data_IF_403195681978
#
_entry.id   IF_403195681978
#
_cell.length_a   1.000
_cell.length_b   1.000
_cell.length_c   1.000
_cell.angle_alpha   90.00
_cell.angle_beta   90.00
_cell.angle_gamma   90.00
#
_symmetry.space_group_name_H-M   'P 1'
#
loop_
_entity.id
_entity.type
_entity.pdbx_description
1 polymer ?
#
# COMPACT_ATOMS: atom_id res chain seq x y z
N UNK A 1 -0.75 19.39 -25.60
CA UNK A 1 -0.57 20.90 -25.35
C UNK A 1 -1.13 20.70 -24.36
N UNK A 2 0.11 21.20 -23.16
CA UNK A 2 -0.30 22.09 -21.96
C UNK A 2 -1.15 22.90 -21.43
N UNK A 3 -1.92 22.66 -20.98
CA UNK A 3 -3.01 23.83 -20.44
C UNK A 3 -2.12 24.59 -19.18
N UNK A 4 -2.47 25.87 -19.37
CA UNK A 4 -1.76 27.28 -18.65
C UNK A 4 -2.66 26.88 -17.03
N UNK A 5 -1.88 26.41 -15.60
CA UNK A 5 -2.13 25.92 -14.74
C UNK A 5 -2.69 27.50 -13.97
N UNK A 6 -3.09 28.53 -15.06
CA UNK A 6 -3.88 29.71 -14.27
C UNK A 6 -5.65 29.56 -14.93
N UNK A 7 -6.08 28.58 -15.86
CA UNK A 7 -6.94 27.97 -16.45
C UNK A 7 -7.68 26.86 -16.05
N UNK A 8 -6.58 26.00 -14.61
CA UNK A 8 -7.46 25.14 -13.83
C UNK A 8 -8.13 25.95 -13.14
N UNK A 9 -9.06 26.36 -13.21
CA UNK A 9 -10.34 26.89 -11.82
C UNK A 9 -10.91 26.15 -11.49
N UNK A 10 -9.83 25.60 -10.26
CA UNK A 10 -9.81 24.03 -9.58
C UNK A 10 -10.09 24.93 -8.00
N UNK A 11 -10.56 24.56 -7.22
CA UNK A 11 -10.07 25.21 -5.67
C UNK A 11 -8.90 24.55 -5.35
N UNK A 12 -7.83 25.25 -4.78
CA UNK A 12 -6.67 25.07 -4.37
C UNK A 12 -6.55 23.67 -3.64
N UNK A 13 -7.96 23.65 -2.95
CA UNK A 13 -7.73 22.50 -2.04
C UNK A 13 -8.22 21.10 -3.12
N UNK A 14 -9.00 20.74 -3.70
CA UNK A 14 -8.54 20.06 -4.68
C UNK A 14 -6.94 19.55 -5.87
N UNK A 15 -6.98 20.99 -6.24
CA UNK A 15 -5.17 21.23 -6.77
C UNK A 15 -4.21 20.58 -6.24
N UNK A 16 -4.37 20.83 -4.76
CA UNK A 16 -3.30 19.93 -3.69
C UNK A 16 -3.74 18.43 -3.33
N UNK A 17 -4.72 18.40 -3.33
CA UNK A 17 -5.25 16.68 -3.14
C UNK A 17 -4.25 15.89 -4.77
N UNK A 18 -4.75 16.60 -5.64
CA UNK A 18 -4.62 16.05 -7.25
C UNK A 18 -3.15 16.39 -7.20
N UNK A 19 -2.11 17.34 -6.92
CA UNK A 19 -0.84 17.03 -6.48
C UNK A 19 0.31 15.74 -5.31
N UNK A 20 -0.87 15.83 -5.14
CA UNK A 20 -0.59 14.91 -3.85
C UNK A 20 -0.45 13.01 -4.20
N UNK A 21 -1.69 13.33 -5.09
CA UNK A 21 -2.06 11.69 -5.27
C UNK A 21 -0.48 11.53 -6.64
N UNK A 22 -0.75 12.35 -7.29
CA UNK A 22 0.34 12.42 -8.68
C UNK A 22 1.82 12.01 -7.68
N UNK A 23 2.46 13.26 -6.71
CA UNK A 23 4.15 12.87 -6.00
C UNK A 23 3.74 11.39 -5.35
N UNK A 24 2.39 11.02 -4.92
CA UNK A 24 2.64 9.75 -4.62
C UNK A 24 3.09 8.31 -5.01
N UNK A 25 2.08 8.48 -6.19
CA UNK A 25 2.73 7.81 -7.64
C UNK A 25 3.88 7.62 -8.08
N UNK A 26 4.62 8.48 -8.23
CA UNK A 26 6.01 8.85 -8.75
C UNK A 26 6.76 8.49 -7.21
N UNK A 27 6.90 8.47 -6.47
CA UNK A 27 7.48 7.65 -5.13
C UNK A 27 7.57 6.49 -5.34
N UNK A 28 6.35 5.87 -5.45
CA UNK A 28 5.90 4.03 -5.87
C UNK A 28 6.49 3.74 -6.81
N UNK A 29 6.60 4.35 -7.70
CA UNK A 29 7.32 3.93 -9.31
C UNK A 29 8.87 3.73 -9.08
N UNK A 30 9.40 4.67 -8.33
CA UNK A 30 10.61 5.37 -7.83
C UNK A 30 10.97 3.93 -7.27
N UNK A 31 10.08 3.24 -6.22
CA UNK A 31 10.65 2.42 -5.00
C UNK A 31 10.07 1.49 -5.77
N UNK A 32 9.53 1.28 -6.82
CA UNK A 32 9.54 -0.20 -8.01
C UNK A 32 10.35 -0.44 -8.30
N UNK A 33 11.30 0.84 -8.78
CA UNK A 33 12.61 0.77 -9.93
C UNK A 33 13.92 0.26 -9.06
N UNK A 34 14.13 0.89 -7.70
CA UNK A 34 14.72 0.15 -7.08
C UNK A 34 14.35 -1.20 -6.22
N UNK A 35 13.69 -1.53 -6.35
CA UNK A 35 13.00 -2.37 -5.18
C UNK A 35 13.69 -3.58 -5.99
N UNK A 36 14.85 -4.62 -5.61
CA UNK A 36 15.08 -6.27 -5.61
C UNK A 36 13.59 -7.31 -5.75
N UNK A 37 13.12 -7.08 -4.45
CA UNK A 37 12.18 -7.59 -4.30
C UNK A 37 10.66 -7.60 -5.13
N UNK A 38 10.76 -9.23 -5.64
CA UNK A 38 9.33 -8.90 -6.83
C UNK A 38 8.35 -9.08 -6.23
N UNK A 39 7.96 -9.58 -4.78
CA UNK A 39 6.65 -8.77 -3.93
C UNK A 39 6.29 -7.42 -3.87
N UNK A 40 7.70 -6.80 -3.38
CA UNK A 40 7.90 -5.21 -3.19
C UNK A 40 7.39 -4.54 -4.74
N UNK A 41 7.92 -4.89 -5.84
CA UNK A 41 7.58 -4.14 -7.19
C UNK A 41 5.85 -4.27 -7.47
N UNK A 42 4.91 -5.69 -6.99
CA UNK A 42 3.91 -5.92 -7.20
C UNK A 42 2.88 -5.28 -6.21
N UNK A 43 3.42 -4.89 -4.87
CA UNK A 43 2.84 -4.00 -3.89
C UNK A 43 2.85 -2.80 -4.33
N UNK A 44 4.40 -1.97 -4.38
CA UNK A 44 4.24 -0.50 -5.18
C UNK A 44 3.54 -0.39 -6.35
N UNK A 45 3.18 -1.30 -7.35
CA UNK A 45 2.26 -1.23 -8.49
C UNK A 45 0.86 -1.17 -8.07
N UNK A 46 0.26 -1.83 -7.11
CA UNK A 46 -0.85 -2.56 -6.74
C UNK A 46 -1.21 -1.11 -5.36
N UNK A 47 -0.84 -0.63 -5.08
CA UNK A 47 -0.54 0.92 -4.39
C UNK A 47 -0.66 1.93 -5.11
N UNK A 48 0.06 2.27 -6.09
CA UNK A 48 0.24 3.33 -7.33
C UNK A 48 -1.37 3.26 -7.87
N UNK A 49 -2.25 2.11 -8.33
CA UNK A 49 -3.11 2.12 -9.11
C UNK A 49 -4.42 2.07 -7.99
N UNK A 50 -4.82 1.69 -6.68
CA UNK A 50 -5.22 2.59 -5.64
C UNK A 50 -5.03 3.99 -5.33
N UNK A 51 -4.26 4.51 -5.80
CA UNK A 51 -4.04 5.89 -5.08
C UNK A 51 -5.38 6.16 -6.30
N UNK A 52 -4.93 5.86 -7.77
CA UNK A 52 -5.73 6.38 -8.77
C UNK A 52 -7.18 6.34 -9.02
N UNK A 53 -7.44 4.95 -8.24
CA UNK A 53 -8.87 4.39 -8.24
C UNK A 53 -9.51 4.39 -6.76
N UNK A 54 -9.77 5.55 -5.99
CA UNK A 54 -10.29 5.76 -5.08
C UNK A 54 -11.58 5.33 -4.47
N UNK A 55 -12.16 4.74 -5.76
CA UNK A 55 -13.68 4.65 -5.79
C UNK A 55 -13.83 2.64 -6.25
N UNK A 56 -12.47 2.01 -6.19
CA UNK A 56 -12.27 0.57 -6.72
C UNK A 56 -12.86 0.04 -5.10
N UNK A 57 -13.41 -1.26 -5.19
CA UNK A 57 -14.19 -2.01 -4.11
C UNK A 57 -12.84 -2.80 -3.28
N UNK A 58 -12.69 -2.23 -2.37
CA UNK A 58 -11.51 -2.53 -1.39
C UNK A 58 -11.98 -4.08 -0.51
N UNK A 59 -11.25 -5.20 -0.34
CA UNK A 59 -12.21 -6.11 0.83
C UNK A 59 -11.30 -5.45 1.66
N UNK A 60 -12.79 -5.44 3.22
CA UNK A 60 -12.94 -5.26 4.15
C UNK A 60 -12.40 -6.62 5.06
N UNK A 61 -12.54 -6.67 6.09
CA UNK A 61 -12.61 -7.24 7.34
C UNK A 61 -13.93 -8.01 7.11
N UNK A 62 -14.91 -7.56 6.78
CA UNK A 62 -15.78 -8.47 6.40
C UNK A 62 -15.52 -10.13 5.70
N UNK A 63 -14.39 -9.18 4.73
CA UNK A 63 -14.49 -10.74 3.45
C UNK A 63 -13.91 -11.75 3.67
N UNK A 64 -13.11 -11.77 5.17
CA UNK A 64 -12.16 -12.40 5.69
C UNK A 64 -12.50 -12.71 7.01
N UNK A 65 -13.43 -13.27 7.12
CA UNK A 65 -14.36 -13.08 8.93
C UNK A 65 -13.19 -14.17 9.61
N UNK A 66 -12.88 -15.19 9.21
CA UNK A 66 -10.78 -16.00 10.08
C UNK A 66 -10.11 -15.31 10.17
N UNK A 67 -9.58 -14.18 9.11
CA UNK A 67 -8.21 -13.92 9.01
C UNK A 67 -7.51 -13.38 10.45
N UNK A 68 -8.40 -13.08 11.46
CA UNK A 68 -8.21 -11.92 12.23
C UNK A 68 -7.57 -13.35 13.44
N UNK A 69 -8.03 -14.95 13.45
CA UNK A 69 -8.29 -16.03 14.03
C UNK A 69 -6.82 -16.91 13.50
N UNK A 70 -6.44 -16.89 12.45
CA UNK A 70 -5.42 -17.27 11.43
C UNK A 70 -3.97 -16.07 11.59
N UNK A 71 -4.25 -15.08 11.75
CA UNK A 71 -3.08 -14.51 12.11
C UNK A 71 -2.93 -15.00 13.53
N UNK A 72 -3.72 -15.01 14.78
CA UNK A 72 -3.10 -14.90 16.13
C UNK A 72 -2.59 -16.10 16.06
N UNK A 73 -3.38 -17.44 15.26
CA UNK A 73 -2.62 -18.99 15.59
C UNK A 73 -1.33 -18.42 14.92
N UNK A 74 -0.80 -17.76 13.87
CA UNK A 74 0.65 -18.06 12.99
C UNK A 74 1.67 -17.57 14.02
N UNK A 75 0.99 -15.83 14.55
CA UNK A 75 2.07 -15.08 15.75
C UNK A 75 2.17 -16.35 16.85
N UNK A 76 1.25 -17.28 17.49
CA UNK A 76 1.60 -18.05 18.31
C UNK A 76 2.77 -19.21 18.14
N UNK A 77 2.54 -20.06 17.13
CA UNK A 77 3.12 -20.65 16.58
C UNK A 77 4.69 -20.24 16.49
N UNK A 78 4.44 -18.67 15.83
CA UNK A 78 6.11 -18.44 15.65
C UNK A 78 6.85 -17.80 16.92
N UNK A 79 5.91 -17.94 18.28
CA UNK A 79 6.41 -17.74 19.42
C UNK A 79 7.39 -18.74 19.78
N UNK A 80 6.13 -19.78 19.64
CA UNK A 80 6.31 -20.97 20.17
C UNK A 80 7.77 -21.50 19.23
N UNK A 81 8.14 -21.46 18.33
CA UNK A 81 9.43 -21.81 18.10
C UNK A 81 10.37 -20.85 18.08
N UNK A 82 10.22 -19.73 18.50
CA UNK A 82 11.24 -18.69 18.77
C UNK A 82 11.66 -18.81 20.47
N UNK A 83 11.32 -19.26 21.10
CA UNK A 83 11.28 -19.86 22.83
C UNK A 83 11.53 -21.18 22.44
N UNK A 84 11.43 -22.26 21.69
CA UNK A 84 12.20 -23.55 21.36
C UNK A 84 13.26 -23.50 21.12
N UNK A 85 13.89 -22.44 20.75
CA UNK A 85 15.19 -21.91 19.86
C UNK A 85 15.59 -21.37 20.93
N UNK A 86 15.26 -20.77 21.73
CA UNK A 86 16.19 -20.13 23.00
C UNK A 86 16.52 -20.82 24.03
N UNK A 87 16.18 -22.11 23.88
CA UNK A 87 16.04 -23.07 25.20
C UNK A 87 17.00 -24.34 25.05
N UNK A 88 17.40 -24.20 23.56
CA UNK A 88 18.38 -24.93 22.83
C UNK A 88 19.99 -24.76 23.09
N UNK A 89 20.17 -23.25 22.63
CA UNK A 89 21.06 -22.73 23.15
C UNK A 89 21.88 -21.97 24.26
#
# INVERSE_FOLDING_TARGET
MTRPISDLDVPLTELQQLLARQRNCQTLADAAAHSHSPSDRIAYALDAWLITHSDAPVATVADYPVWAAEMAARENANREVRNARRKVA
#
